data_IF_935198463700
#
_entry.id   IF_935198463700
#
_cell.length_a   1.000
_cell.length_b   1.000
_cell.length_c   1.000
_cell.angle_alpha   90.00
_cell.angle_beta   90.00
_cell.angle_gamma   90.00
#
_symmetry.space_group_name_H-M   'P 1'
#
loop_
_entity.id
_entity.type
_entity.pdbx_description
1 polymer ?
#
# COMPACT_ATOMS: atom_id res chain seq x y z
N UNK A 1 -54.57 -55.25 43.69
CA UNK A 1 -55.07 -54.46 42.25
C UNK A 1 -53.87 -53.64 41.76
N UNK A 2 -53.24 -54.03 40.47
CA UNK A 2 -52.10 -52.95 39.52
C UNK A 2 -50.53 -52.94 40.11
N UNK A 3 -49.84 -53.88 38.73
CA UNK A 3 -48.92 -54.06 38.62
C UNK A 3 -48.82 -52.64 37.79
N UNK A 4 -47.24 -51.79 38.11
CA UNK A 4 -46.66 -51.02 37.33
C UNK A 4 -45.36 -51.44 36.99
N UNK A 5 -44.91 -51.71 36.11
CA UNK A 5 -42.96 -51.75 35.79
C UNK A 5 -42.74 -50.20 35.09
N UNK A 6 -41.35 -49.89 35.76
CA UNK A 6 -40.44 -48.86 35.32
C UNK A 6 -39.64 -49.62 33.71
N UNK A 7 -39.90 -49.16 33.21
CA UNK A 7 -39.22 -48.88 31.44
C UNK A 7 -38.10 -48.16 31.76
N UNK A 8 -37.11 -48.50 31.74
CA UNK A 8 -35.50 -47.87 31.38
C UNK A 8 -36.21 -46.97 29.62
N UNK A 9 -36.32 -46.12 29.53
CA UNK A 9 -36.15 -45.36 28.18
C UNK A 9 -34.73 -44.77 28.17
N UNK A 10 -33.82 -45.59 27.29
CA UNK A 10 -32.85 -44.74 26.69
C UNK A 10 -33.54 -43.73 25.90
N UNK A 11 -33.06 -42.55 25.99
CA UNK A 11 -33.23 -41.42 25.03
C UNK A 11 -32.17 -41.48 23.91
N UNK A 12 -32.15 -41.89 22.92
CA UNK A 12 -31.41 -41.45 21.84
C UNK A 12 -31.04 -39.32 21.91
N UNK A 13 -29.96 -38.98 22.27
CA UNK A 13 -29.71 -37.92 21.89
C UNK A 13 -29.37 -37.96 20.05
N UNK A 14 -29.95 -36.17 19.82
CA UNK A 14 -29.45 -36.71 18.34
C UNK A 14 -28.00 -35.40 18.79
N UNK A 15 -27.05 -36.06 17.72
CA UNK A 15 -25.68 -35.16 17.43
C UNK A 15 -26.34 -34.03 16.50
N UNK A 16 -26.73 -33.19 17.09
CA UNK A 16 -26.91 -31.81 16.25
C UNK A 16 -25.10 -31.42 16.01
N UNK A 17 -24.67 -31.90 14.34
CA UNK A 17 -23.82 -31.10 14.15
C UNK A 17 -23.84 -29.80 13.69
N UNK A 18 -23.05 -28.35 14.44
CA UNK A 18 -22.82 -27.29 14.64
C UNK A 18 -21.80 -27.26 13.92
N UNK A 19 -22.22 -26.90 12.28
CA UNK A 19 -21.06 -26.47 11.40
C UNK A 19 -21.35 -24.97 11.14
N UNK A 20 -20.17 -25.08 12.04
CA UNK A 20 -19.60 -23.66 12.35
C UNK A 20 -19.23 -23.23 10.93
N UNK A 21 -19.92 -21.72 11.04
CA UNK A 21 -20.09 -20.76 9.91
C UNK A 21 -18.65 -20.46 10.09
N UNK A 22 -17.66 -20.98 9.15
CA UNK A 22 -16.03 -20.45 9.22
C UNK A 22 -15.90 -19.55 8.55
N UNK A 23 -16.20 -18.55 8.96
CA UNK A 23 -16.06 -16.82 8.84
C UNK A 23 -14.11 -17.07 8.22
N UNK A 24 -14.04 -16.48 6.86
CA UNK A 24 -12.46 -16.34 6.26
C UNK A 24 -12.24 -15.39 6.90
N UNK A 25 -11.49 -15.49 8.58
CA UNK A 25 -10.74 -14.78 8.82
C UNK A 25 -9.27 -15.16 8.18
N UNK A 26 -8.90 -13.88 7.45
CA UNK A 26 -7.45 -14.54 6.48
C UNK A 26 -6.49 -14.76 7.49
N UNK A 27 -5.88 -15.65 8.38
CA UNK A 27 -4.63 -15.86 9.23
C UNK A 27 -3.89 -15.43 8.63
N UNK A 28 -3.15 -14.29 8.43
CA UNK A 28 -1.78 -14.33 7.82
C UNK A 28 -0.43 -15.23 8.55
N UNK A 29 0.01 -16.69 7.83
CA UNK A 29 1.18 -16.75 8.75
C UNK A 29 2.01 -15.71 8.42
N UNK A 30 3.05 -15.50 9.50
CA UNK A 30 3.98 -14.87 8.56
C UNK A 30 4.81 -15.79 7.90
N UNK A 31 5.27 -14.87 6.33
CA UNK A 31 5.79 -15.52 5.33
C UNK A 31 7.53 -15.86 5.94
N UNK A 32 7.77 -17.30 5.87
CA UNK A 32 8.98 -17.45 6.40
C UNK A 32 10.45 -17.03 5.85
N UNK A 33 11.33 -16.88 7.28
CA UNK A 33 12.38 -15.95 6.84
C UNK A 33 13.04 -16.70 5.45
N UNK A 34 13.28 -17.60 4.98
CA UNK A 34 13.99 -18.38 4.47
C UNK A 34 13.30 -18.05 2.64
N UNK A 35 12.34 -17.49 2.43
CA UNK A 35 11.31 -17.14 1.55
C UNK A 35 11.69 -15.97 1.63
N UNK A 36 11.61 -15.09 2.70
CA UNK A 36 11.82 -13.20 2.61
C UNK A 36 13.57 -13.29 2.02
N UNK A 37 14.47 -14.20 2.21
CA UNK A 37 15.71 -14.18 1.65
C UNK A 37 16.04 -14.69 0.54
N UNK A 38 14.93 -15.43 -0.56
CA UNK A 38 14.78 -15.58 -1.87
C UNK A 38 14.16 -14.16 -2.74
N UNK A 39 13.14 -13.38 -2.01
CA UNK A 39 12.57 -12.62 -2.71
C UNK A 39 13.70 -10.80 -2.33
N UNK A 40 14.93 -10.87 -2.31
CA UNK A 40 15.66 -9.86 -1.48
C UNK A 40 16.29 -9.38 -3.01
N UNK A 41 16.58 -8.35 -3.10
CA UNK A 41 16.90 -7.36 -4.33
C UNK A 41 15.95 -7.32 -5.36
N UNK A 42 14.57 -8.43 -5.39
CA UNK A 42 13.06 -7.82 -5.57
C UNK A 42 12.99 -6.68 -5.99
N UNK A 43 12.02 -5.67 -6.81
CA UNK A 43 11.13 -4.47 -6.68
C UNK A 43 10.48 -4.74 -5.61
N UNK A 44 10.51 -3.13 -4.96
CA UNK A 44 9.18 -3.48 -3.95
C UNK A 44 8.43 -2.09 -4.04
N UNK A 45 7.24 -1.89 -3.40
CA UNK A 45 6.28 -0.65 -3.11
C UNK A 45 5.88 -1.13 -1.74
N UNK A 46 5.89 0.37 -1.47
CA UNK A 46 5.45 0.30 0.08
C UNK A 46 4.12 1.41 -0.28
N UNK A 47 3.26 0.71 0.47
CA UNK A 47 2.10 1.46 1.31
C UNK A 47 1.92 1.77 2.54
N UNK A 48 1.40 3.14 3.18
CA UNK A 48 1.66 3.51 4.74
C UNK A 48 -0.30 3.92 4.61
N UNK A 49 -0.86 3.21 5.91
CA UNK A 49 -2.03 3.47 6.18
C UNK A 49 -2.52 4.06 7.50
N UNK A 50 -2.46 5.26 7.54
CA UNK A 50 -1.98 6.11 8.62
C UNK A 50 -3.68 5.73 9.83
N UNK A 51 -4.78 5.36 9.33
CA UNK A 51 -5.62 5.25 10.34
C UNK A 51 -5.48 3.82 10.80
N UNK A 52 -5.01 2.79 10.19
CA UNK A 52 -4.31 1.19 10.48
C UNK A 52 -3.10 1.46 11.00
N UNK A 53 -2.31 2.63 11.27
CA UNK A 53 -0.80 2.39 11.72
C UNK A 53 -0.21 1.64 11.19
N UNK A 54 -0.03 1.36 10.11
CA UNK A 54 0.31 0.22 8.77
C UNK A 54 1.53 0.36 8.03
N UNK A 55 2.24 0.06 7.37
CA UNK A 55 3.49 -0.50 6.52
C UNK A 55 3.34 -1.50 5.81
N UNK A 56 2.64 -1.46 4.68
CA UNK A 56 2.37 -2.65 4.04
C UNK A 56 3.60 -2.51 3.12
N UNK A 57 4.54 -3.95 3.19
CA UNK A 57 5.86 -3.89 2.00
C UNK A 57 5.39 -4.51 0.83
N UNK A 58 5.12 -4.19 -0.12
CA UNK A 58 4.89 -5.51 -1.31
C UNK A 58 5.86 -5.64 -2.02
N UNK A 59 5.98 -6.97 -2.22
CA UNK A 59 7.40 -7.33 -3.38
C UNK A 59 6.71 -7.80 -4.85
N UNK A 60 7.85 -7.81 -6.21
CA UNK A 60 7.27 -8.18 -7.20
C UNK A 60 7.63 -9.38 -6.94
N UNK A 61 6.45 -9.95 -7.89
CA UNK A 61 6.29 -11.83 -8.11
C UNK A 61 5.75 -11.82 -9.55
N UNK A 62 6.74 -12.14 -10.86
CA UNK A 62 6.35 -12.46 -11.67
C UNK A 62 5.79 -10.61 -12.50
N UNK A 63 4.05 -10.48 -13.02
CA UNK A 63 3.92 -9.40 -13.71
C UNK A 63 3.32 -8.41 -12.00
N UNK A 64 2.85 -8.99 -10.82
CA UNK A 64 2.34 -8.15 -9.71
C UNK A 64 2.83 -8.35 -8.68
N UNK A 65 2.55 -7.29 -7.78
CA UNK A 65 3.49 -6.70 -6.82
C UNK A 65 2.54 -8.11 -5.60
N UNK A 66 3.12 -9.09 -4.46
CA UNK A 66 2.59 -9.11 -3.29
C UNK A 66 2.73 -8.82 -2.23
N UNK A 67 1.66 -8.79 -1.21
CA UNK A 67 2.29 -8.66 0.06
C UNK A 67 2.96 -9.22 1.02
N UNK A 68 4.46 -8.77 1.38
CA UNK A 68 5.42 -9.32 2.19
C UNK A 68 5.39 -9.45 3.35
N UNK A 69 4.91 -8.29 3.87
CA UNK A 69 4.42 -8.05 5.51
C UNK A 69 3.85 -6.58 5.56
N UNK A 70 3.32 -6.82 6.68
CA UNK A 70 2.85 -5.37 7.27
C UNK A 70 3.46 -5.07 8.54
N UNK A 71 4.19 -3.94 8.45
CA UNK A 71 4.53 -3.54 9.98
C UNK A 71 3.31 -2.67 10.88
N UNK A 72 3.87 -2.84 12.06
CA UNK A 72 3.15 -1.61 12.90
C UNK A 72 4.18 -0.17 12.91
N UNK A 73 3.48 0.95 12.78
CA UNK A 73 3.73 2.36 12.94
C UNK A 73 3.42 2.55 14.51
N UNK A 74 4.84 2.35 15.30
CA UNK A 74 4.29 2.84 16.76
C UNK A 74 4.27 4.44 16.90
N UNK A 75 4.25 5.50 15.95
CA UNK A 75 4.12 6.46 16.19
C UNK A 75 4.49 7.28 14.58
N UNK A 76 3.15 7.99 14.35
CA UNK A 76 2.80 8.98 13.33
C UNK A 76 2.16 10.94 13.84
N UNK A 77 2.37 11.68 13.85
CA UNK A 77 1.73 12.66 14.08
C UNK A 77 0.83 13.55 13.02
N UNK A 78 0.06 14.19 13.95
CA UNK A 78 -1.41 15.22 13.15
C UNK A 78 -2.06 14.17 12.31
N UNK A 79 -2.60 13.34 12.84
CA UNK A 79 -3.85 12.61 12.36
C UNK A 79 -3.88 12.41 10.70
N UNK A 80 -5.01 12.24 10.33
CA UNK A 80 -5.45 12.26 8.94
C UNK A 80 -5.74 13.36 8.13
N UNK A 81 -4.97 13.49 6.94
CA UNK A 81 -4.79 14.96 6.04
C UNK A 81 -3.43 14.95 5.49
N UNK A 82 -2.88 15.75 4.97
CA UNK A 82 -1.52 15.46 4.59
C UNK A 82 -1.32 17.01 5.35
N UNK A 83 0.41 16.77 4.99
CA UNK A 83 1.44 17.66 6.01
C UNK A 83 1.46 18.98 5.08
N UNK A 84 1.25 20.39 5.43
CA UNK A 84 1.18 21.62 4.79
C UNK A 84 1.99 22.56 4.94
N UNK A 85 2.74 22.72 5.62
CA UNK A 85 3.32 23.92 6.30
C UNK A 85 4.64 23.24 7.54
N UNK A 86 5.44 24.13 7.37
CA UNK A 86 6.73 23.79 8.57
C UNK A 86 6.22 23.80 9.87
N UNK A 87 6.38 23.27 11.00
CA UNK A 87 5.80 23.13 12.40
C UNK A 87 4.73 23.26 12.71
N UNK A 88 3.81 22.70 11.58
CA UNK A 88 1.96 21.82 12.01
C UNK A 88 2.47 20.00 12.76
N UNK A 89 3.43 20.32 12.74
CA UNK A 89 3.74 18.65 13.29
C UNK A 89 2.88 17.43 12.65
N UNK A 90 2.61 17.58 11.67
CA UNK A 90 1.97 16.01 11.03
C UNK A 90 2.64 15.52 9.68
N UNK A 91 2.24 14.33 9.48
CA UNK A 91 2.71 13.25 8.79
C UNK A 91 1.86 13.58 7.65
N UNK A 92 3.14 13.10 6.53
CA UNK A 92 2.37 13.93 4.77
C UNK A 92 1.22 12.82 4.58
N UNK A 93 0.20 12.97 3.48
CA UNK A 93 -0.36 11.70 2.89
C UNK A 93 0.07 12.05 1.15
N UNK A 94 -0.33 11.28 0.00
CA UNK A 94 -0.28 11.22 -1.21
C UNK A 94 1.11 10.22 -1.62
N UNK A 95 1.72 10.20 -3.07
CA UNK A 95 2.70 9.46 -3.62
C UNK A 95 3.89 10.19 -3.54
N UNK A 96 4.84 9.47 -2.97
CA UNK A 96 6.02 9.83 -2.95
C UNK A 96 7.26 8.60 -3.73
N UNK A 97 8.83 8.96 -4.05
CA UNK A 97 9.12 8.27 -4.47
C UNK A 97 10.13 8.34 -3.53
N UNK A 98 11.51 6.90 -3.69
CA UNK A 98 12.83 7.02 -2.78
C UNK A 98 13.60 6.32 -3.78
N UNK A 99 14.92 7.09 -3.47
CA UNK A 99 16.09 6.62 -4.27
C UNK A 99 17.25 6.46 -3.16
N UNK A 100 17.73 5.96 -3.79
CA UNK A 100 19.46 5.40 -2.96
C UNK A 100 20.03 6.54 -2.32
N UNK A 101 20.24 7.76 -2.62
CA UNK A 101 20.43 8.74 -1.88
C UNK A 101 20.01 9.21 -0.66
N UNK A 102 18.88 8.72 -0.63
CA UNK A 102 17.59 9.05 0.24
C UNK A 102 18.10 7.89 1.55
N UNK A 103 18.65 6.99 1.23
CA UNK A 103 18.34 5.89 2.49
C UNK A 103 19.73 6.56 3.64
N UNK A 104 19.12 6.65 4.67
CA UNK A 104 19.96 7.06 6.17
C UNK A 104 20.16 5.89 7.09
N UNK A 105 21.84 4.90 6.78
CA UNK A 105 21.78 3.70 7.37
C UNK A 105 22.57 4.43 8.86
N UNK A 106 23.06 5.45 9.21
CA UNK A 106 23.60 6.07 9.92
C UNK A 106 22.74 7.38 10.94
N UNK A 107 21.45 7.11 10.85
CA UNK A 107 20.04 8.00 11.46
C UNK A 107 20.63 7.73 12.87
N UNK A 108 20.01 9.06 13.52
CA UNK A 108 20.22 9.17 14.89
C UNK A 108 19.02 8.31 15.66
N UNK A 109 17.96 7.84 14.70
CA UNK A 109 17.23 7.02 14.91
C UNK A 109 17.01 5.48 14.59
N UNK A 110 18.17 5.11 14.58
CA UNK A 110 17.89 3.74 13.87
C UNK A 110 17.96 3.27 12.30
N UNK A 111 18.38 3.94 11.62
CA UNK A 111 18.00 4.02 10.27
C UNK A 111 17.28 4.75 10.19
N UNK A 112 17.12 5.13 8.62
CA UNK A 112 16.14 5.69 8.29
C UNK A 112 15.96 5.81 6.69
N UNK A 113 14.20 6.37 5.78
CA UNK A 113 14.53 5.94 4.75
C UNK A 113 13.68 7.79 4.92
N UNK A 114 14.09 8.73 3.84
CA UNK A 114 13.53 10.01 3.23
C UNK A 114 12.86 9.47 2.32
N UNK A 115 11.41 10.09 2.58
CA UNK A 115 10.29 9.78 1.52
C UNK A 115 10.54 10.65 0.38
N UNK A 116 11.23 11.81 0.64
CA UNK A 116 11.06 12.99 -0.40
C UNK A 116 9.85 13.46 -0.56
N UNK A 117 9.28 14.25 0.48
CA UNK A 117 8.26 14.99 0.77
C UNK A 117 9.21 16.44 0.77
N UNK A 118 8.90 17.35 0.37
CA UNK A 118 7.24 17.80 -0.78
C UNK A 118 8.16 17.16 -2.09
N UNK A 119 6.80 16.07 -2.81
CA UNK A 119 6.27 15.98 -4.11
C UNK A 119 6.12 17.08 -5.07
N UNK A 120 5.80 16.60 -5.53
CA UNK A 120 5.31 17.65 -7.02
C UNK A 120 4.00 18.33 -6.31
N UNK A 121 2.61 17.08 -6.19
CA UNK A 121 1.53 18.15 -5.32
C UNK A 121 1.67 18.93 -4.46
N UNK A 122 2.72 18.47 -3.70
CA UNK A 122 2.74 19.34 -2.12
C UNK A 122 3.34 20.54 -2.59
N UNK A 123 4.64 20.88 -3.60
CA UNK A 123 5.04 21.98 -4.47
C UNK A 123 3.89 22.78 -4.98
N UNK A 124 2.93 22.40 -5.60
CA UNK A 124 2.26 23.17 -6.62
C UNK A 124 1.29 23.40 -5.65
N UNK A 125 1.11 23.48 -4.49
CA UNK A 125 -0.10 23.91 -3.27
C UNK A 125 0.89 24.63 -2.45
N UNK A 126 2.39 24.88 -2.26
CA UNK A 126 3.22 25.85 -1.69
C UNK A 126 3.20 24.75 -0.53
N UNK A 127 3.32 23.87 0.01
CA UNK A 127 3.45 22.73 1.14
C UNK A 127 5.04 23.13 1.74
N UNK A 128 5.27 23.47 2.93
CA UNK A 128 6.25 23.34 3.69
C UNK A 128 6.97 21.98 4.18
N UNK A 129 8.31 22.09 4.29
CA UNK A 129 8.87 20.96 5.08
C UNK A 129 9.97 20.03 4.44
N UNK A 130 10.30 19.23 5.02
CA UNK A 130 11.50 18.59 4.77
C UNK A 130 11.59 17.48 5.88
N UNK A 131 12.44 16.37 5.18
CA UNK A 131 12.98 15.02 6.56
C UNK A 131 12.07 14.48 6.65
N UNK A 132 11.20 14.30 6.10
CA UNK A 132 10.00 13.50 6.38
C UNK A 132 9.83 12.00 5.76
N UNK A 133 10.40 10.75 7.52
CA UNK A 133 11.10 10.05 7.01
C UNK A 133 10.30 8.57 7.64
N UNK A 134 10.60 7.46 7.33
CA UNK A 134 10.16 6.10 7.72
C UNK A 134 11.74 5.63 8.72
N UNK A 135 11.49 5.57 9.66
CA UNK A 135 12.50 5.42 10.86
C UNK A 135 12.67 4.50 11.73
N UNK A 136 13.33 4.35 12.59
CA UNK A 136 13.48 3.41 13.76
C UNK A 136 13.17 3.78 14.93
N UNK A 137 13.16 3.29 16.06
CA UNK A 137 13.37 4.11 17.58
C UNK A 137 11.70 4.36 18.37
N UNK A 138 10.56 4.17 17.67
CA UNK A 138 9.62 4.37 17.69
C UNK A 138 8.92 5.84 18.31
N UNK A 139 9.93 6.53 17.94
CA UNK A 139 9.54 8.27 18.45
C UNK A 139 9.39 9.20 17.61
N UNK A 140 8.45 10.08 17.20
CA UNK A 140 8.11 10.89 15.94
C UNK A 140 7.50 12.24 16.42
N UNK A 141 7.48 12.72 15.74
CA UNK A 141 6.86 14.53 15.80
C UNK A 141 6.75 14.82 14.33
N UNK A 142 6.54 14.12 13.52
CA UNK A 142 6.20 14.14 12.06
C UNK A 142 6.58 13.22 11.06
N UNK A 143 7.16 12.40 11.04
CA UNK A 143 8.18 10.59 10.83
C UNK A 143 6.98 9.80 11.25
N UNK A 144 7.21 8.73 10.38
CA UNK A 144 6.07 7.28 10.40
C UNK A 144 7.84 6.43 11.07
N UNK A 145 7.65 6.50 12.16
CA UNK A 145 8.47 5.66 13.57
C UNK A 145 8.27 4.57 14.00
N UNK A 146 8.85 3.36 13.14
CA UNK A 146 8.92 1.97 13.17
C UNK A 146 9.59 1.02 14.63
N UNK A 147 9.35 -0.19 14.57
CA UNK A 147 10.45 -0.57 15.39
C UNK A 147 11.76 -0.84 14.68
N UNK A 148 12.64 -0.90 15.73
CA UNK A 148 13.68 -1.35 15.04
C UNK A 148 14.32 -2.30 14.42
N UNK A 149 13.02 -3.67 14.38
CA UNK A 149 13.21 -4.66 13.44
C UNK A 149 12.65 -4.44 12.60
N UNK A 150 11.25 -3.46 12.81
CA UNK A 150 10.71 -3.29 11.82
C UNK A 150 11.20 -2.62 10.04
N UNK A 151 12.10 -1.50 10.92
CA UNK A 151 12.95 -0.77 10.01
C UNK A 151 13.87 -1.51 9.35
N UNK A 152 14.71 -2.63 10.37
CA UNK A 152 15.41 -3.07 9.93
C UNK A 152 15.30 -3.88 8.34
N UNK A 153 14.31 -4.65 8.48
CA UNK A 153 13.46 -4.82 7.42
C UNK A 153 13.15 -4.41 6.15
N UNK A 154 12.43 -3.80 6.21
CA UNK A 154 12.21 -2.53 5.44
C UNK A 154 13.34 -1.81 4.75
N UNK A 155 14.03 -1.15 5.27
CA UNK A 155 15.51 -0.97 5.16
C UNK A 155 16.27 -1.69 4.12
N UNK A 156 16.51 -3.26 4.60
CA UNK A 156 16.90 -4.27 3.64
C UNK A 156 16.28 -4.04 2.53
N UNK A 157 14.85 -4.35 2.12
CA UNK A 157 14.42 -4.84 0.93
C UNK A 157 14.24 -3.89 0.06
N UNK A 158 14.34 -2.28 0.55
CA UNK A 158 14.25 -1.13 -0.42
C UNK A 158 15.71 -0.44 -0.68
N UNK A 159 16.79 -1.21 -0.10
CA UNK A 159 18.03 -1.24 -0.39
C UNK A 159 18.61 -1.95 -1.01
N UNK A 160 18.17 -3.56 -0.96
CA UNK A 160 17.93 -4.53 -1.97
C UNK A 160 17.72 -3.99 -3.77
N UNK A 161 16.42 -3.74 -3.46
CA UNK A 161 15.25 -3.64 -4.76
C UNK A 161 16.38 -2.36 -5.22
N UNK A 162 16.79 -1.24 -4.48
CA UNK A 162 17.40 0.11 -4.91
C UNK A 162 19.09 -0.08 -5.94
N UNK A 163 19.68 -1.36 -4.77
CA UNK A 163 20.66 -1.63 -5.83
C UNK A 163 20.80 -2.40 -6.55
N UNK A 164 19.88 -3.51 -6.75
CA UNK A 164 19.57 -4.25 -7.96
C UNK A 164 18.91 -4.33 -9.04
N UNK A 165 18.47 -2.98 -8.99
CA UNK A 165 18.36 -2.30 -10.74
C UNK A 165 16.89 -1.66 -10.56
N UNK A 166 16.14 -1.87 -9.30
CA UNK A 166 14.63 -0.51 -9.37
C UNK A 166 15.36 0.69 -9.27
N UNK A 167 14.79 2.13 -10.05
CA UNK A 167 15.57 3.45 -9.92
C UNK A 167 15.11 3.91 -8.49
N UNK A 168 13.69 3.18 -8.27
CA UNK A 168 13.35 4.17 -7.17
C UNK A 168 12.41 3.21 -6.83
N UNK A 169 11.82 3.19 -5.52
CA UNK A 169 10.63 2.65 -4.69
C UNK A 169 9.49 3.42 -4.68
N UNK A 170 8.79 3.06 -5.17
CA UNK A 170 7.15 3.95 -5.33
C UNK A 170 6.53 3.49 -3.31
N UNK A 171 6.03 5.37 -2.53
CA UNK A 171 5.53 4.53 -1.23
C UNK A 171 4.48 5.72 -1.95
N UNK A 172 3.54 5.13 -1.49
CA UNK A 172 1.76 5.95 -1.66
C UNK A 172 1.24 5.79 -0.14
N UNK A 173 0.76 7.03 0.35
CA UNK A 173 0.58 7.19 2.02
C UNK A 173 -1.00 7.66 1.94
N UNK A 174 -1.61 6.53 2.50
CA UNK A 174 -3.12 7.24 2.60
C UNK A 174 -3.76 7.34 3.99
N UNK A 175 -4.88 8.45 4.41
CA UNK A 175 -5.17 8.21 5.14
C UNK A 175 -5.60 7.03 6.40
N UNK A 176 -6.15 5.75 4.97
CA UNK A 176 -7.35 4.38 6.10
C UNK A 176 -6.99 3.85 4.21
N UNK A 177 -7.22 2.50 4.46
CA UNK A 177 -7.74 1.58 3.40
C UNK A 177 -8.57 2.21 2.34
N UNK A 178 -8.73 2.80 1.16
CA UNK A 178 -9.33 3.58 0.47
C UNK A 178 -10.55 2.66 0.05
N UNK A 179 -11.14 2.21 0.70
CA UNK A 179 -12.70 1.18 0.36
C UNK A 179 -13.70 2.20 0.78
N UNK A 180 -14.55 1.97 -0.70
CA UNK A 180 -15.64 2.79 -0.76
C UNK A 180 -16.43 3.13 0.55
N UNK A 181 -16.64 1.63 1.70
CA UNK A 181 -17.36 1.90 3.12
C UNK A 181 -16.13 3.59 4.09
N UNK A 182 -14.92 3.05 4.06
CA UNK A 182 -14.36 4.12 4.22
C UNK A 182 -14.00 5.31 3.90
N UNK A 183 -14.39 5.74 2.59
CA UNK A 183 -14.95 6.83 2.27
C UNK A 183 -15.93 7.28 2.73
N UNK A 184 -16.63 6.85 2.36
CA UNK A 184 -18.36 7.21 2.90
C UNK A 184 -17.98 6.88 4.68
N UNK A 185 -17.74 6.64 5.56
CA UNK A 185 -17.15 6.96 6.65
C UNK A 185 -16.76 8.10 7.30
N UNK A 186 -16.01 8.46 6.12
CA UNK A 186 -15.30 10.19 6.37
C UNK A 186 -15.32 11.22 5.57
N UNK A 187 -16.72 10.88 4.44
CA UNK A 187 -17.12 11.78 4.02
C UNK A 187 -17.61 13.66 4.38
N UNK A 188 -17.28 13.89 6.08
CA UNK A 188 -17.51 14.79 5.94
C UNK A 188 -16.45 15.89 6.72
N UNK A 189 -14.61 14.98 6.18
CA UNK A 189 -13.74 15.39 6.46
C UNK A 189 -13.44 16.46 5.49
N UNK A 190 -12.85 17.94 6.58
CA UNK A 190 -12.01 19.03 5.52
C UNK A 190 -11.03 18.19 4.02
N UNK A 191 -10.47 17.16 4.19
CA UNK A 191 -9.59 16.71 4.04
C UNK A 191 -10.64 15.31 2.60
N UNK A 192 -11.77 15.57 2.60
CA UNK A 192 -12.22 14.79 1.28
C UNK A 192 -11.86 14.87 -0.37
N UNK A 193 -11.58 16.04 -0.11
CA UNK A 193 -11.38 16.33 -1.86
C UNK A 193 -10.21 16.42 -2.13
N UNK A 194 -9.09 15.91 -1.05
CA UNK A 194 -7.71 15.88 -1.36
C UNK A 194 -8.01 14.11 -1.36
N UNK A 195 -8.62 13.81 -0.22
CA UNK A 195 -8.40 11.98 -0.43
C UNK A 195 -9.49 11.37 -1.72
N UNK A 196 -10.28 12.04 -2.37
CA UNK A 196 -10.90 11.66 -3.99
C UNK A 196 -10.11 11.95 -5.08
N UNK A 197 -8.83 12.52 -4.71
CA UNK A 197 -7.69 12.64 -5.52
C UNK A 197 -6.76 11.47 -5.30
N UNK A 198 -6.50 10.70 -4.05
CA UNK A 198 -5.67 9.78 -3.63
C UNK A 198 -6.49 8.28 -4.55
N UNK A 199 -7.61 7.81 -4.27
CA UNK A 199 -8.52 6.91 -4.38
C UNK A 199 -8.06 6.27 -5.71
N UNK A 200 -8.25 6.98 -6.99
CA UNK A 200 -7.90 6.27 -7.98
C UNK A 200 -6.70 5.67 -8.22
N UNK A 201 -5.34 5.69 -7.18
CA UNK A 201 -4.05 5.23 -7.32
C UNK A 201 -3.93 4.01 -6.22
N UNK A 202 -5.15 4.13 -4.65
CA UNK A 202 -5.05 3.19 -4.30
C UNK A 202 -6.17 1.65 -5.19
N UNK A 203 -7.13 2.41 -6.07
CA UNK A 203 -8.04 1.67 -6.80
C UNK A 203 -7.10 0.65 -7.81
N UNK A 204 -6.43 1.73 -8.46
CA UNK A 204 -5.47 1.17 -9.25
C UNK A 204 -4.57 -0.18 -9.07
N UNK A 205 -4.09 0.20 -7.41
CA UNK A 205 -3.68 -0.76 -6.69
C UNK A 205 -3.99 -2.35 -6.67
N UNK A 206 -4.90 -2.29 -6.04
CA UNK A 206 -5.94 -3.19 -5.80
C UNK A 206 -6.69 -3.48 -6.93
N UNK A 207 -6.83 -3.05 -8.07
CA UNK A 207 -7.09 -3.90 -9.51
C UNK A 207 -6.15 -4.81 -10.19
N UNK A 208 -4.74 -3.90 -10.05
CA UNK A 208 -4.27 -4.57 -10.98
C UNK A 208 -2.70 -5.21 -10.65
N UNK A 209 -2.07 -4.84 -9.12
CA UNK A 209 -1.84 -5.39 -8.05
C UNK A 209 -0.12 -4.49 -8.88
N UNK A 210 -0.33 -3.47 -9.32
CA UNK A 210 0.99 -3.04 -9.90
C UNK A 210 1.10 -1.32 -9.32
N UNK A 211 1.73 -1.09 -9.20
CA UNK A 211 2.67 0.47 -8.66
C UNK A 211 1.54 1.52 -9.55
N UNK A 212 0.67 2.20 -9.28
CA UNK A 212 0.13 4.00 -10.02
C UNK A 212 0.68 4.49 -10.34
N UNK A 213 1.27 4.90 -11.93
CA UNK A 213 1.81 5.93 -12.42
C UNK A 213 1.34 7.20 -11.85
N UNK A 214 1.68 8.25 -11.12
CA UNK A 214 1.01 9.48 -10.93
C UNK A 214 1.73 10.56 -11.07
N UNK A 215 0.86 11.28 -11.84
CA UNK A 215 1.50 12.63 -12.46
C UNK A 215 0.87 13.90 -11.67
N UNK A 216 1.36 14.90 -11.47
CA UNK A 216 0.56 16.08 -11.24
C UNK A 216 0.32 17.21 -12.59
N UNK A 217 -1.03 17.47 -12.96
CA UNK A 217 -1.35 18.70 -13.65
C UNK A 217 -2.56 19.62 -13.20
N UNK A 218 -2.73 20.58 -13.53
CA UNK A 218 -2.96 21.76 -12.90
C UNK A 218 -3.46 22.03 -11.46
N UNK A 219 -2.31 21.08 -10.25
CA UNK A 219 -2.49 20.84 -9.26
C UNK A 219 -3.05 20.12 -9.03
N UNK A 220 -3.37 18.92 -9.55
CA UNK A 220 -4.16 17.29 -9.17
C UNK A 220 -3.58 16.41 -9.15
N UNK A 221 -3.75 15.66 -8.33
CA UNK A 221 -2.99 14.13 -8.93
C UNK A 221 -4.08 13.55 -10.07
N UNK A 222 -3.40 12.97 -11.27
CA UNK A 222 -3.61 12.05 -11.84
C UNK A 222 -2.99 10.85 -12.43
N UNK A 223 -3.58 9.72 -12.36
CA UNK A 223 -3.16 8.33 -12.56
C UNK A 223 -3.02 7.71 -13.76
N UNK A 224 -1.96 7.77 -14.11
CA UNK A 224 -2.41 7.21 -15.88
C UNK A 224 -3.00 5.43 -15.71
N UNK A 225 -3.64 5.46 -16.77
CA UNK A 225 -4.15 3.98 -16.92
C UNK A 225 -2.83 3.67 -17.44
N UNK A 226 -3.15 1.95 -17.50
CA UNK A 226 -1.82 1.08 -17.66
C UNK A 226 -2.11 1.32 -19.43
N UNK A 227 -0.91 1.35 -20.05
CA UNK A 227 -1.36 1.17 -21.78
C UNK A 227 -1.88 -0.20 -22.05
N UNK A 228 -3.20 -0.33 -22.40
CA UNK A 228 -4.02 -1.09 -23.07
C UNK A 228 -2.90 -1.26 -24.53
N UNK A 229 -2.01 -2.64 -24.49
CA UNK A 229 -1.56 -2.96 -25.57
C UNK A 229 -2.89 -3.73 -26.45
N UNK A 230 -4.26 -2.66 -26.94
CA UNK A 230 -4.48 -2.70 -27.93
C UNK A 230 -3.65 -3.01 -28.87
N UNK A 231 -3.34 -4.09 -29.69
CA UNK A 231 -2.73 -4.09 -30.73
C UNK A 231 -3.79 -3.63 -31.60
N UNK A 232 -3.70 -2.40 -32.41
CA UNK A 232 -4.12 -2.18 -33.64
C UNK A 232 -3.54 -3.02 -34.41
N UNK A 233 -4.13 -3.89 -34.33
CA UNK A 233 -3.91 -4.52 -36.27
C UNK A 233 -4.04 -3.22 -37.46
N UNK A 234 -2.46 -2.88 -37.97
CA UNK A 234 -2.96 -1.82 -39.34
C UNK A 234 -3.97 -2.57 -39.96
N UNK A 235 -5.20 -1.44 -40.26
CA UNK A 235 -5.68 -1.86 -41.29
C UNK A 235 -5.27 -1.86 -42.58
N UNK A 236 -4.70 -3.14 -43.04
CA UNK A 236 -4.27 -3.66 -44.28
C UNK A 236 -5.14 -2.77 -45.32
N UNK A 237 -4.42 -1.34 -45.68
CA UNK A 237 -5.07 -0.39 -46.53
C UNK A 237 -5.02 -1.64 -48.19
N UNK A 238 -6.01 -2.05 -47.96
CA UNK A 238 -6.28 -2.94 -49.11
C UNK A 238 -7.31 -1.92 -50.24
N UNK A 239 -6.57 -1.36 -50.89
CA UNK A 239 -7.03 -0.72 -52.08
C UNK A 239 -6.10 0.16 -53.03
N UNK A 240 -4.86 -0.45 -53.78
CA UNK A 240 -3.99 -0.02 -54.68
C UNK A 240 -4.80 -0.93 -55.47
N UNK A 241 -5.75 -0.07 -56.44
CA UNK A 241 -5.96 -0.31 -57.88
C UNK A 241 -4.43 -0.21 -58.47
N UNK A 242 -3.69 -1.19 -59.36
CA UNK A 242 -2.31 -1.02 -60.34
C UNK A 242 -3.31 -0.74 -61.75
N UNK A 243 -2.76 0.87 -61.76
CA UNK A 243 -2.90 0.84 -63.67
C UNK A 243 -2.34 -0.20 -64.57
N UNK A 244 -2.98 -0.69 -65.37
CA UNK A 244 -2.43 -1.18 -66.26
C UNK A 244 -0.99 -0.67 -67.56
N UNK A 245 -0.06 -1.02 -68.08
CA UNK A 245 0.95 -0.58 -68.38
C UNK A 245 0.17 -0.62 -69.79
N UNK A 246 0.18 0.38 -70.68
CA UNK A 246 0.10 0.27 -71.92
C UNK A 246 1.93 0.89 -72.54
#
# INVERSE_FOLDING_TARGET
MRKIALILAMLLIPCVSFAGLLGSSSSTTPVSKEYKQQLMGSPVYIQIFKEERTLDLYVKMGEQYQLLDSYKICKYSGGLGPKQRQGDFKSPEGFYSVQRNQLKPDSRYYKAINIGFPNAYDRAHGYEGKYLMIHGDCVSIGCYAMTNQGIDEIFQFVTGALVFGQPSVQVSIYPFRMTDANMKRHKYSNFKDFWEQLKPGYDYFEQTRKPPTVSVVNGRYVVSKPLSHEVVQPQLASNYTLPEAK
#
